data_IF_492913732237
#
_entry.id   IF_492913732237
#
_cell.length_a   1.000
_cell.length_b   1.000
_cell.length_c   1.000
_cell.angle_alpha   90.00
_cell.angle_beta   90.00
_cell.angle_gamma   90.00
#
_symmetry.space_group_name_H-M   'P 1'
#
loop_
_entity.id
_entity.type
_entity.pdbx_description
1 polymer ?
#
# COMPACT_ATOMS: atom_id res chain seq x y z
N UNK A 1 -0.73 5.84 17.10
CA UNK A 1 -1.69 5.76 16.03
C UNK A 1 -1.27 6.86 14.55
N UNK A 2 -0.93 7.14 13.68
CA UNK A 2 -1.31 8.09 12.79
C UNK A 2 -2.47 7.91 11.82
N UNK A 3 -2.97 8.52 11.42
CA UNK A 3 -3.38 8.99 9.96
C UNK A 3 -2.84 9.15 8.67
N UNK A 4 -3.15 8.37 7.01
CA UNK A 4 -2.69 8.90 5.94
C UNK A 4 -4.17 9.19 5.28
N UNK A 5 -4.36 10.52 5.13
CA UNK A 5 -5.92 10.85 4.01
C UNK A 5 -4.55 10.85 1.92
N UNK A 6 -5.65 9.80 1.38
CA UNK A 6 -4.85 9.62 0.09
C UNK A 6 -6.28 8.64 -0.52
N UNK A 7 -5.92 9.33 -2.00
CA UNK A 7 -6.58 8.78 -2.61
C UNK A 7 -6.57 7.43 -2.78
N UNK A 8 -7.08 6.55 -2.90
CA UNK A 8 -6.78 4.99 -3.05
C UNK A 8 -7.48 4.80 -4.18
N UNK A 9 -6.58 3.92 -4.67
CA UNK A 9 -6.77 3.17 -6.26
C UNK A 9 -7.17 1.50 -6.24
N UNK A 10 -6.97 0.86 -5.21
CA UNK A 10 -6.90 -0.62 -5.04
C UNK A 10 -6.63 -1.02 -3.94
N UNK A 11 -6.70 -2.22 -3.07
CA UNK A 11 -6.16 -3.28 -2.51
C UNK A 11 -5.60 -4.51 -2.83
N UNK A 12 -4.59 -5.24 -2.55
CA UNK A 12 -4.44 -6.38 -2.84
C UNK A 12 -4.02 -7.16 -1.68
N UNK A 13 -4.71 -8.18 -1.85
CA UNK A 13 -4.16 -9.40 -0.76
C UNK A 13 -4.03 -10.75 -1.60
N UNK A 14 -2.35 -11.02 -1.68
CA UNK A 14 -2.57 -12.20 -2.01
C UNK A 14 -1.73 -13.06 -0.85
N UNK A 15 -1.36 -14.53 -1.39
CA UNK A 15 -1.00 -15.53 -0.73
C UNK A 15 -0.60 -16.72 -1.46
N UNK A 16 0.46 -17.52 -1.31
CA UNK A 16 1.33 -18.47 -2.32
C UNK A 16 2.45 -19.62 -1.26
N UNK A 17 2.88 -19.95 -2.29
CA UNK A 17 4.44 -20.87 -1.87
C UNK A 17 5.09 -20.36 -2.80
N UNK A 18 5.90 -20.10 -2.20
CA UNK A 18 7.82 -19.31 -3.29
C UNK A 18 8.28 -21.03 -2.88
N UNK A 19 8.82 -20.96 -3.97
CA UNK A 19 10.17 -22.17 -4.22
C UNK A 19 11.47 -21.55 -4.89
N UNK A 20 11.44 -20.60 -4.77
CA UNK A 20 13.09 -19.70 -5.06
C UNK A 20 14.10 -20.35 -4.48
N UNK A 21 13.63 -20.41 -2.87
CA UNK A 21 15.24 -21.43 -2.62
C UNK A 21 15.39 -22.68 -2.36
N UNK A 22 14.47 -23.74 -3.59
CA UNK A 22 14.49 -24.86 -3.07
C UNK A 22 13.28 -25.23 -2.61
N UNK A 23 13.18 -25.14 -1.28
CA UNK A 23 12.52 -25.17 -0.05
C UNK A 23 11.28 -24.38 0.13
N UNK A 24 10.28 -25.26 -0.68
CA UNK A 24 8.80 -24.57 -0.53
C UNK A 24 8.42 -24.14 1.24
N UNK A 25 8.55 -22.19 0.52
CA UNK A 25 7.91 -21.34 1.60
C UNK A 25 6.34 -21.06 1.40
N UNK A 26 5.50 -20.65 2.40
CA UNK A 26 4.83 -20.03 2.25
C UNK A 26 4.57 -18.97 2.39
N UNK A 27 4.09 -17.71 1.54
CA UNK A 27 3.72 -16.05 1.72
C UNK A 27 2.73 -15.74 1.86
N UNK A 28 2.53 -14.63 2.47
CA UNK A 28 0.93 -13.68 2.14
C UNK A 28 1.64 -12.05 2.47
N UNK A 29 0.63 -11.58 1.97
CA UNK A 29 1.22 -10.10 1.41
C UNK A 29 -0.07 -9.30 1.65
N UNK A 30 -0.44 -8.31 2.16
CA UNK A 30 -1.65 -7.37 1.71
C UNK A 30 -1.18 -6.10 1.77
N UNK A 31 -1.60 -4.74 0.94
CA UNK A 31 -1.23 -3.68 0.63
C UNK A 31 -1.83 -2.44 -0.02
N UNK A 32 -2.29 -1.41 0.19
CA UNK A 32 -3.34 -0.40 -0.22
C UNK A 32 -2.58 -0.08 -1.54
N UNK A 33 -2.84 0.35 -2.36
CA UNK A 33 -2.56 1.11 -3.71
C UNK A 33 -2.75 2.60 -3.69
N UNK A 34 -2.23 3.92 -3.81
CA UNK A 34 -2.97 5.15 -3.68
C UNK A 34 -2.27 6.05 -4.56
N UNK A 35 -2.68 7.08 -5.10
CA UNK A 35 -2.09 7.71 -6.22
C UNK A 35 -2.02 9.06 -5.57
N UNK A 36 -0.44 9.44 -5.80
CA UNK A 36 -0.29 11.13 -5.37
C UNK A 36 0.17 11.91 -6.44
N UNK A 37 0.04 13.65 -6.82
CA UNK A 37 0.22 14.38 -7.62
C UNK A 37 1.89 13.75 -8.54
N UNK A 38 2.13 13.00 -9.29
CA UNK A 38 3.84 13.07 -9.82
C UNK A 38 4.93 14.13 -9.89
N UNK A 39 5.99 14.03 -9.59
CA UNK A 39 6.73 14.80 -9.04
C UNK A 39 7.66 14.60 -10.75
N UNK A 40 8.38 15.89 -11.20
CA UNK A 40 9.10 15.99 -12.03
C UNK A 40 10.79 16.10 -11.35
N UNK A 41 11.62 15.74 -12.11
CA UNK A 41 12.62 15.45 -11.92
C UNK A 41 13.97 16.30 -12.19
N UNK A 42 14.71 17.00 -11.79
CA UNK A 42 15.67 17.85 -12.71
C UNK A 42 17.10 17.87 -11.69
N UNK A 43 18.40 17.26 -12.33
CA UNK A 43 19.13 17.63 -12.08
C UNK A 43 20.73 17.59 -13.05
N UNK A 44 21.54 18.14 -13.05
CA UNK A 44 22.64 18.49 -13.74
C UNK A 44 22.91 17.42 -15.08
N UNK A 45 22.11 16.06 -14.97
CA UNK A 45 22.15 15.41 -15.96
C UNK A 45 20.83 15.01 -17.09
N UNK A 46 20.04 15.34 -15.93
CA UNK A 46 18.25 14.26 -16.35
C UNK A 46 17.46 15.76 -16.22
N UNK A 47 16.38 16.13 -17.03
CA UNK A 47 15.45 16.59 -16.90
C UNK A 47 14.20 15.90 -17.48
N UNK A 48 13.19 15.52 -16.74
CA UNK A 48 12.25 14.49 -16.07
C UNK A 48 10.79 15.22 -15.92
N UNK A 49 10.13 15.42 -16.95
CA UNK A 49 8.82 15.82 -16.32
C UNK A 49 7.81 15.03 -16.33
N UNK A 50 6.90 14.99 -15.63
CA UNK A 50 5.92 14.16 -14.85
C UNK A 50 4.93 14.72 -15.18
N UNK A 51 3.72 14.49 -15.51
CA UNK A 51 2.16 15.22 -15.13
C UNK A 51 1.21 13.80 -14.84
N UNK A 52 0.21 14.71 -14.21
CA UNK A 52 -0.66 13.43 -13.47
C UNK A 52 -0.48 12.89 -12.13
N UNK A 53 -1.05 11.22 -11.97
CA UNK A 53 -0.52 10.89 -10.78
C UNK A 53 0.34 9.59 -10.92
N UNK A 54 0.74 9.16 -10.00
CA UNK A 54 1.59 8.29 -9.91
C UNK A 54 1.09 7.38 -8.46
N UNK A 55 1.60 5.98 -8.91
CA UNK A 55 1.09 4.90 -8.18
C UNK A 55 2.26 4.86 -7.03
N UNK A 56 1.85 4.53 -5.67
CA UNK A 56 2.36 4.43 -4.76
C UNK A 56 1.63 3.01 -3.70
N UNK A 57 2.38 2.45 -3.31
CA UNK A 57 1.55 1.04 -2.27
C UNK A 57 2.29 1.31 -0.75
N UNK A 58 1.36 0.87 0.83
CA UNK A 58 1.99 0.83 1.72
C UNK A 58 1.44 -0.62 1.56
N UNK A 59 2.35 -0.87 2.75
CA UNK A 59 1.67 -2.33 3.68
C UNK A 59 0.69 -2.69 3.91
N UNK A 60 -0.12 -3.28 4.75
CA UNK A 60 -1.01 -3.59 5.06
C UNK A 60 -1.16 -4.97 5.93
N UNK A 61 -2.01 -4.71 7.27
CA UNK A 61 -2.35 -6.03 8.22
C UNK A 61 -3.01 -6.84 7.26
N UNK A 62 -2.50 -8.15 7.46
CA UNK A 62 -2.17 -9.39 6.94
C UNK A 62 -3.49 -9.81 7.81
N UNK A 63 -5.21 -9.18 7.86
CA UNK A 63 -6.19 -9.67 8.24
C UNK A 63 -7.43 -9.82 6.75
N UNK A 64 -7.92 -10.86 7.22
CA UNK A 64 -9.31 -10.94 6.16
C UNK A 64 -10.33 -10.22 6.21
N UNK A 65 -10.44 -9.98 7.97
CA UNK A 65 -11.96 -8.93 8.28
C UNK A 65 -11.28 -7.37 7.52
N UNK A 66 -9.78 -6.96 7.55
CA UNK A 66 -9.74 -5.56 6.84
C UNK A 66 -10.25 -5.80 5.91
N UNK A 67 -9.54 -6.45 4.86
CA UNK A 67 -9.75 -6.79 3.58
C UNK A 67 -10.90 -6.82 2.90
N UNK A 68 -11.67 -7.36 3.59
CA UNK A 68 -13.22 -7.55 3.52
C UNK A 68 -14.11 -6.11 3.37
N UNK A 69 -13.74 -5.43 4.42
CA UNK A 69 -14.02 -4.18 4.90
C UNK A 69 -13.50 -2.93 3.71
N UNK A 70 -12.66 -3.56 2.83
CA UNK A 70 -12.25 -2.96 1.66
C UNK A 70 -13.51 -3.05 0.43
N UNK A 71 -13.19 -4.01 0.36
CA UNK A 71 -14.69 -4.38 -0.72
C UNK A 71 -15.67 -4.12 -1.05
N UNK A 72 -16.16 -3.37 -0.08
CA UNK A 72 -17.56 -2.25 0.03
C UNK A 72 -17.19 -1.13 -0.53
N UNK A 73 -15.65 -0.56 -0.47
CA UNK A 73 -15.25 0.45 -1.27
C UNK A 73 -15.06 0.45 -2.85
N UNK A 74 -15.84 1.65 -2.76
CA UNK A 74 -15.94 1.85 -5.09
C UNK A 74 -14.66 2.71 -4.79
N UNK A 75 -13.47 1.72 -5.60
CA UNK A 75 -12.43 2.67 -6.38
C UNK A 75 -12.01 3.59 -7.43
N UNK A 76 -11.78 4.25 -7.41
CA UNK A 76 -10.57 5.53 -6.63
C UNK A 76 -11.67 5.80 -5.76
N UNK A 77 -10.86 6.36 -4.45
CA UNK A 77 -11.78 7.44 -3.50
C UNK A 77 -10.80 8.15 -2.50
N UNK A 78 -11.58 8.77 -1.69
CA UNK A 78 -10.09 9.29 -0.86
C UNK A 78 -10.72 8.67 0.53
N UNK A 79 -9.41 8.26 0.79
CA UNK A 79 -9.54 7.28 2.11
C UNK A 79 -8.50 8.00 3.31
N UNK A 80 -8.82 7.74 4.57
CA UNK A 80 -8.03 8.03 6.01
C UNK A 80 -7.52 6.62 6.27
N UNK A 81 -6.47 6.64 5.91
CA UNK A 81 -5.53 5.37 6.42
C UNK A 81 -4.83 5.26 7.92
N UNK A 82 -5.69 4.46 8.67
CA UNK A 82 -4.98 4.59 10.03
C UNK A 82 -3.85 3.65 10.50
N UNK A 83 -2.43 3.86 10.44
CA UNK A 83 -1.46 3.39 10.40
C UNK A 83 -0.87 2.83 11.64
N UNK A 84 0.06 2.35 12.17
CA UNK A 84 1.00 2.04 13.57
C UNK A 84 1.95 1.19 12.68
N UNK A 85 3.20 0.82 13.80
CA UNK A 85 3.97 -0.17 13.55
C UNK A 85 4.03 -1.76 13.12
N UNK A 86 4.91 -1.62 12.58
CA UNK A 86 4.98 -3.20 12.34
C UNK A 86 4.95 -3.84 13.22
N UNK A 87 4.38 -5.00 13.59
CA UNK A 87 4.70 -5.69 15.01
C UNK A 87 6.30 -6.63 14.74
N UNK A 88 6.48 -6.90 13.09
CA UNK A 88 7.90 -7.37 12.93
C UNK A 88 8.85 -6.80 12.30
N UNK A 89 8.66 -5.14 12.35
CA UNK A 89 9.78 -4.25 11.77
C UNK A 89 9.23 -2.68 12.20
N UNK A 90 9.45 -2.67 13.56
CA UNK A 90 8.82 -1.37 14.79
C UNK A 90 9.17 -0.15 14.17
N UNK A 91 10.15 0.02 12.81
CA UNK A 91 11.04 1.08 12.07
C UNK A 91 10.01 1.06 10.72
N UNK A 92 8.87 0.34 10.52
CA UNK A 92 8.28 0.45 9.06
C UNK A 92 6.70 0.71 9.68
N UNK A 93 5.91 1.37 9.52
CA UNK A 93 4.36 1.44 9.17
C UNK A 93 3.84 0.91 8.39
N UNK A 94 2.53 0.16 8.99
CA UNK A 94 1.28 -0.50 8.26
C UNK A 94 0.31 -0.02 8.12
N UNK A 95 -0.79 -0.15 7.12
CA UNK A 95 -2.33 0.20 7.42
C UNK A 95 -2.85 -0.91 8.23
N UNK A 96 -3.48 -0.62 9.37
CA UNK A 96 -4.24 -1.45 10.17
C UNK A 96 -5.64 -1.03 10.26
N UNK A 97 -6.19 -0.66 9.96
CA UNK A 97 -7.70 0.16 9.31
C UNK A 97 -7.85 1.19 8.82
N UNK A 98 -8.63 1.94 8.63
CA UNK A 98 -8.99 3.17 7.40
C UNK A 98 -11.19 3.59 7.99
N UNK A 99 -10.68 4.84 7.23
CA UNK A 99 -12.11 6.01 7.68
C UNK A 99 -12.41 5.87 6.36
N UNK A 100 -13.67 5.99 5.81
CA UNK A 100 -14.21 6.30 4.26
C UNK A 100 -14.58 7.54 4.58
#
# INVERSE_FOLDING_TARGET
MSGLTVLASAVTKGSGISKKTGTPKPYSFAQVHYLVPAKSFVNDDNNIQKLGMEEKTISMKDDGALFAQFSDIQFPCNLKLILDADPENPSRNIVVDFQA
#
